data_IF_946448593826
#
_entry.id   IF_946448593826
#
_cell.length_a   1.000
_cell.length_b   1.000
_cell.length_c   1.000
_cell.angle_alpha   90.00
_cell.angle_beta   90.00
_cell.angle_gamma   90.00
#
_symmetry.space_group_name_H-M   'P 1'
#
loop_
_entity.id
_entity.type
_entity.pdbx_description
1 polymer ?
#
# COMPACT_ATOMS: atom_id res chain seq x y z
N UNK A 1 1.85 -1.46 27.81
CA UNK A 1 2.84 -1.59 26.42
C UNK A 1 4.24 -2.36 26.50
N UNK A 2 4.63 -0.84 27.69
CA UNK A 2 6.16 -1.87 27.83
C UNK A 2 6.19 -2.86 28.36
N UNK A 3 5.43 -3.54 29.29
CA UNK A 3 5.29 -5.05 29.93
C UNK A 3 5.11 -6.16 28.20
N UNK A 4 3.78 -5.69 27.67
CA UNK A 4 3.57 -6.82 26.48
C UNK A 4 4.31 -6.71 25.32
N UNK A 5 5.36 -5.45 25.19
CA UNK A 5 6.52 -5.79 24.59
C UNK A 5 7.77 -6.35 24.70
N UNK A 6 8.04 -6.53 26.41
CA UNK A 6 8.42 -7.09 27.36
C UNK A 6 8.50 -8.87 27.08
N UNK A 7 7.35 -8.97 27.19
CA UNK A 7 6.51 -10.29 26.76
C UNK A 7 6.70 -11.04 25.44
N UNK A 8 6.87 -9.89 24.30
CA UNK A 8 7.24 -10.75 23.13
C UNK A 8 8.57 -10.74 23.19
N UNK A 9 9.26 -9.75 23.19
CA UNK A 9 10.42 -9.86 23.57
C UNK A 9 11.21 -11.24 23.73
N UNK A 10 10.25 -11.85 25.19
CA UNK A 10 11.33 -13.12 25.18
C UNK A 10 10.67 -14.11 24.99
N UNK A 11 9.75 -14.25 24.35
CA UNK A 11 8.90 -14.92 23.04
C UNK A 11 9.77 -15.27 21.89
N UNK A 12 10.27 -14.24 21.51
CA UNK A 12 10.89 -14.06 20.25
C UNK A 12 12.45 -14.52 20.73
N UNK A 13 13.04 -14.35 21.53
CA UNK A 13 14.76 -14.80 21.74
C UNK A 13 14.18 -15.86 21.88
N UNK A 14 13.31 -16.80 22.42
CA UNK A 14 13.30 -17.83 22.03
C UNK A 14 13.77 -18.96 20.78
N UNK A 15 13.35 -18.25 19.94
CA UNK A 15 13.31 -18.89 18.49
C UNK A 15 14.20 -17.87 17.01
N UNK A 16 14.90 -16.84 17.72
CA UNK A 16 15.80 -15.82 17.28
C UNK A 16 16.98 -15.46 18.10
N UNK A 17 18.39 -15.30 17.42
CA UNK A 17 19.26 -14.40 17.65
C UNK A 17 19.28 -12.70 18.12
N UNK A 18 18.30 -12.31 17.30
CA UNK A 18 17.96 -11.35 17.27
C UNK A 18 16.90 -10.44 18.29
N UNK A 19 16.81 -9.35 18.51
CA UNK A 19 15.73 -8.40 18.99
C UNK A 19 14.69 -8.48 18.26
N UNK A 20 13.21 -8.34 19.27
CA UNK A 20 12.03 -8.49 18.08
C UNK A 20 12.11 -6.71 18.42
N UNK A 21 12.03 -6.16 16.63
CA UNK A 21 12.13 -5.38 16.21
C UNK A 21 10.77 -3.65 16.76
N UNK A 22 9.64 -4.31 16.91
CA UNK A 22 9.11 -3.89 17.76
C UNK A 22 9.35 -3.62 19.37
N UNK A 23 10.05 -4.05 19.70
CA UNK A 23 10.80 -4.09 21.32
C UNK A 23 11.62 -3.13 21.76
N UNK A 24 13.19 -3.24 20.15
CA UNK A 24 13.62 -1.87 20.13
C UNK A 24 12.97 -0.97 19.58
N UNK A 25 11.88 -0.32 19.20
CA UNK A 25 11.57 0.56 19.17
C UNK A 25 10.73 1.45 19.76
N UNK A 26 10.14 0.33 20.47
CA UNK A 26 9.46 0.72 21.91
C UNK A 26 10.22 0.98 23.21
N UNK A 27 11.63 0.60 23.03
CA UNK A 27 12.36 0.88 24.45
C UNK A 27 13.06 2.30 24.61
N UNK A 28 13.56 2.26 22.99
CA UNK A 28 13.97 3.88 22.62
C UNK A 28 13.00 5.21 22.93
N UNK A 29 12.09 4.53 22.78
CA UNK A 29 10.76 5.78 23.03
C UNK A 29 10.77 5.93 24.77
N UNK A 30 10.77 4.92 25.18
CA UNK A 30 10.36 5.17 26.71
C UNK A 30 11.63 5.19 27.78
N UNK A 31 13.21 5.28 27.21
CA UNK A 31 14.44 5.55 27.49
C UNK A 31 14.62 7.11 27.24
N UNK A 32 13.77 7.36 26.35
CA UNK A 32 13.88 8.72 25.96
C UNK A 32 13.54 9.69 27.26
N UNK A 33 14.05 11.36 26.86
CA UNK A 33 13.83 12.16 28.11
C UNK A 33 12.08 12.34 27.83
N UNK A 34 11.70 13.17 28.71
CA UNK A 34 10.17 13.13 28.61
C UNK A 34 9.59 14.42 27.55
N UNK A 35 10.30 14.79 27.48
CA UNK A 35 10.07 16.31 26.27
C UNK A 35 9.97 15.84 25.32
N UNK A 36 11.12 14.99 24.45
CA UNK A 36 11.46 14.22 23.44
C UNK A 36 10.56 13.62 22.91
N UNK A 37 9.80 12.68 24.12
CA UNK A 37 9.09 12.14 23.62
C UNK A 37 7.71 12.19 23.53
N UNK A 38 6.93 13.46 24.60
CA UNK A 38 5.90 13.88 24.32
C UNK A 38 6.23 14.60 22.79
N UNK A 39 6.90 15.44 22.58
CA UNK A 39 6.90 15.92 21.32
C UNK A 39 7.71 14.87 19.86
N UNK A 40 7.70 13.44 19.81
CA UNK A 40 7.73 12.44 18.86
C UNK A 40 6.07 12.24 19.03
N UNK A 41 5.61 11.98 20.44
CA UNK A 41 3.85 11.58 20.39
C UNK A 41 3.56 12.63 19.29
N UNK A 42 3.39 13.68 19.84
CA UNK A 42 2.44 15.13 18.89
C UNK A 42 2.62 15.02 17.56
N UNK A 43 4.39 15.11 17.15
CA UNK A 43 4.30 14.99 15.59
C UNK A 43 3.53 13.82 15.31
N UNK A 44 3.62 12.35 16.07
CA UNK A 44 2.69 11.14 15.24
C UNK A 44 1.47 11.61 15.12
N UNK A 45 0.61 12.13 16.04
CA UNK A 45 -0.56 12.06 16.54
C UNK A 45 -1.60 12.94 15.40
N UNK A 46 -0.39 14.57 15.14
CA UNK A 46 -0.72 14.99 13.95
C UNK A 46 -0.74 14.48 12.68
N UNK A 47 0.50 13.86 12.39
CA UNK A 47 0.17 12.89 11.14
C UNK A 47 -0.64 12.02 10.85
N UNK A 48 -0.56 11.37 11.91
CA UNK A 48 -1.57 10.41 11.66
C UNK A 48 -3.23 10.74 12.17
N UNK A 49 -3.43 12.37 12.22
CA UNK A 49 -4.48 12.69 12.27
C UNK A 49 -5.73 12.09 11.62
N UNK A 50 -5.55 12.14 10.05
CA UNK A 50 -6.70 12.03 9.14
C UNK A 50 -6.78 10.10 9.00
N UNK A 51 -5.67 9.56 9.95
CA UNK A 51 -6.11 8.02 9.59
C UNK A 51 -7.51 7.46 10.46
N UNK A 52 -7.14 8.34 11.47
CA UNK A 52 -8.63 8.25 12.58
C UNK A 52 -9.82 8.60 12.27
N UNK A 53 -9.81 9.37 11.03
CA UNK A 53 -11.38 9.65 11.10
C UNK A 53 -12.02 8.26 10.38
N UNK A 54 -13.44 7.97 11.39
CA UNK A 54 -14.32 6.94 11.00
C UNK A 54 -14.43 6.23 9.77
N UNK A 55 -14.48 7.56 8.65
CA UNK A 55 -14.19 6.74 7.69
C UNK A 55 -13.16 6.14 6.61
N UNK A 56 -12.38 6.68 6.99
CA UNK A 56 -10.93 6.15 6.45
C UNK A 56 -10.50 4.91 7.45
N UNK A 57 -10.96 4.75 8.89
CA UNK A 57 -10.84 3.52 9.32
C UNK A 57 -12.16 2.54 8.58
N UNK A 58 -12.92 2.71 8.17
CA UNK A 58 -13.72 1.85 7.62
C UNK A 58 -13.35 1.74 6.39
N UNK A 59 -12.91 2.53 5.59
CA UNK A 59 -12.50 2.10 4.37
C UNK A 59 -11.28 1.50 4.41
N UNK A 60 -10.55 1.01 5.21
CA UNK A 60 -9.35 -0.05 5.30
C UNK A 60 -9.46 -1.19 6.19
N UNK A 61 -11.04 -1.50 6.49
CA UNK A 61 -10.89 -2.30 7.42
C UNK A 61 -11.13 -3.66 6.91
N UNK A 62 -11.41 -3.58 5.36
CA UNK A 62 -11.62 -4.89 4.66
C UNK A 62 -10.71 -4.41 3.80
N UNK A 63 -9.91 -6.06 3.17
CA UNK A 63 -9.53 -5.71 1.96
C UNK A 63 -10.82 -7.11 0.28
N UNK A 64 -12.08 -5.30 0.55
CA UNK A 64 -12.73 -5.83 -0.74
C UNK A 64 -11.91 -5.57 -2.18
N UNK A 65 -10.87 -5.10 -2.20
CA UNK A 65 -10.35 -5.00 -3.97
C UNK A 65 -10.15 -6.00 -4.24
N UNK A 66 -8.86 -6.85 -3.39
CA UNK A 66 -8.44 -8.52 -3.68
C UNK A 66 -7.63 -8.57 -4.87
N UNK A 67 -6.66 -7.46 -5.15
CA UNK A 67 -5.90 -7.29 -5.95
C UNK A 67 -5.21 -8.12 -7.07
N UNK A 68 -4.83 -9.14 -6.43
CA UNK A 68 -4.08 -10.82 -7.03
C UNK A 68 -5.23 -11.32 -7.59
N UNK A 69 -6.26 -11.37 -7.01
CA UNK A 69 -7.81 -12.29 -7.25
C UNK A 69 -8.28 -11.42 -8.38
N UNK A 70 -8.46 -9.97 -8.50
CA UNK A 70 -8.89 -9.59 -9.10
C UNK A 70 -8.14 -8.94 -10.13
N UNK A 71 -7.40 -8.27 -10.11
CA UNK A 71 -6.12 -7.82 -11.36
C UNK A 71 -5.09 -9.07 -11.76
N UNK A 72 -4.97 -9.88 -10.56
CA UNK A 72 -3.85 -10.40 -11.57
C UNK A 72 -3.79 -12.22 -11.74
N UNK A 73 -5.02 -12.91 -11.19
CA UNK A 73 -5.20 -14.11 -11.92
C UNK A 73 -6.39 -13.86 -12.87
N UNK A 74 -7.12 -13.03 -13.27
CA UNK A 74 -8.53 -12.81 -13.60
C UNK A 74 -8.69 -14.31 -14.89
N UNK A 75 -9.09 -15.20 -14.70
CA UNK A 75 -9.56 -15.87 -15.64
C UNK A 75 -10.48 -15.47 -16.63
N UNK A 76 -10.71 -15.39 -17.39
CA UNK A 76 -12.48 -15.10 -18.09
C UNK A 76 -13.37 -15.93 -17.89
N UNK A 77 -13.11 -16.81 -16.76
CA UNK A 77 -14.30 -17.66 -16.83
C UNK A 77 -15.63 -18.01 -15.57
N UNK A 78 -15.44 -17.01 -14.87
CA UNK A 78 -16.79 -17.39 -13.94
C UNK A 78 -17.63 -16.55 -13.15
N UNK A 79 -17.47 -15.07 -13.17
CA UNK A 79 -18.36 -13.97 -12.82
C UNK A 79 -18.97 -12.74 -13.56
N UNK A 80 -18.76 -12.69 -14.70
CA UNK A 80 -18.75 -12.18 -15.85
C UNK A 80 -19.28 -12.17 -17.28
N UNK A 81 -19.80 -12.46 -18.10
CA UNK A 81 -20.08 -12.91 -19.03
C UNK A 81 -18.68 -11.77 -20.16
N UNK A 82 -18.04 -11.06 -19.49
CA UNK A 82 -16.67 -10.29 -20.17
C UNK A 82 -15.64 -10.54 -19.82
N UNK A 83 -15.35 -10.86 -18.61
CA UNK A 83 -13.88 -11.51 -18.02
C UNK A 83 -13.31 -9.58 -17.85
N UNK A 84 -13.55 -8.70 -17.89
CA UNK A 84 -13.01 -7.31 -17.82
C UNK A 84 -13.32 -7.10 -16.32
N UNK A 85 -12.61 -6.23 -15.96
CA UNK A 85 -13.08 -5.78 -14.31
C UNK A 85 -12.03 -4.26 -14.57
N UNK A 86 -12.91 -2.71 -14.04
CA UNK A 86 -12.64 -1.55 -14.04
C UNK A 86 -12.69 -1.43 -12.26
N UNK A 87 -11.60 -0.51 -11.96
CA UNK A 87 -11.46 0.28 -10.57
C UNK A 87 -11.21 1.73 -11.12
N UNK A 88 -12.35 2.28 -10.03
CA UNK A 88 -12.41 3.84 -10.32
C UNK A 88 -11.95 4.14 -8.90
N UNK A 89 -11.19 4.99 -8.91
CA UNK A 89 -10.22 5.50 -8.11
C UNK A 89 -10.84 7.41 -7.87
N UNK A 90 -11.88 7.74 -7.26
CA UNK A 90 -12.30 9.20 -7.66
C UNK A 90 -11.68 9.93 -5.89
N UNK A 91 -11.04 10.89 -6.47
CA UNK A 91 -10.13 11.87 -5.68
C UNK A 91 -11.24 13.23 -5.17
N UNK A 92 -11.30 14.05 -4.29
CA UNK A 92 -11.87 15.40 -4.00
C UNK A 92 -10.85 16.00 -4.18
N UNK A 93 -11.18 17.22 -4.73
CA UNK A 93 -10.77 18.39 -5.01
C UNK A 93 -10.53 19.51 -3.89
N UNK A 94 -11.12 19.55 -3.00
CA UNK A 94 -11.10 20.21 -2.14
C UNK A 94 -10.89 19.35 -0.67
N UNK A 95 -9.97 18.24 -0.84
CA UNK A 95 -9.70 17.28 0.78
C UNK A 95 -8.70 16.68 0.45
N UNK A 96 -7.39 17.73 -0.09
CA UNK A 96 -6.27 16.83 -0.47
C UNK A 96 -5.77 16.42 0.68
N UNK A 97 -5.94 16.43 1.60
CA UNK A 97 -5.80 15.59 3.08
C UNK A 97 -5.46 14.05 2.84
N UNK A 98 -6.68 13.69 1.79
CA UNK A 98 -6.94 12.27 1.14
C UNK A 98 -6.05 11.82 0.01
N UNK A 99 -5.16 12.98 -0.47
CA UNK A 99 -3.99 12.63 -1.12
C UNK A 99 -3.34 11.20 -0.87
N UNK A 100 -2.84 10.96 0.27
CA UNK A 100 -2.19 9.79 0.40
C UNK A 100 -2.85 8.15 0.15
N UNK A 101 -4.09 8.50 -0.20
CA UNK A 101 -4.79 7.09 -0.41
C UNK A 101 -4.95 6.79 -1.67
N UNK A 102 -4.79 7.78 -2.38
CA UNK A 102 -4.62 7.16 -4.38
C UNK A 102 -3.32 6.74 -4.33
N UNK A 103 -2.31 7.40 -3.64
CA UNK A 103 -0.83 7.06 -3.53
C UNK A 103 -0.58 5.18 -3.22
N UNK A 104 -0.83 5.32 -2.20
CA UNK A 104 -1.18 4.03 -1.25
C UNK A 104 -1.89 2.97 -2.31
N UNK A 105 -2.89 3.38 -3.02
CA UNK A 105 -3.62 2.25 -3.39
C UNK A 105 -3.01 1.45 -5.38
N UNK A 106 -1.94 2.90 -5.45
CA UNK A 106 -1.10 2.38 -6.53
C UNK A 106 0.40 2.12 -5.88
N UNK A 107 0.27 1.69 -4.92
CA UNK A 107 1.85 1.43 -4.54
C UNK A 107 1.27 -0.14 -4.27
N UNK A 108 0.22 -0.33 -3.98
CA UNK A 108 -0.33 -1.94 -3.37
C UNK A 108 -0.58 -2.40 -4.56
N UNK A 109 -1.26 -2.04 -5.46
CA UNK A 109 -1.48 -2.12 -6.90
C UNK A 109 0.13 -3.14 -7.54
N UNK A 110 1.11 -1.90 -7.83
CA UNK A 110 2.43 -2.06 -8.10
C UNK A 110 3.08 -3.40 -7.54
N UNK A 111 3.35 -3.41 -6.14
CA UNK A 111 3.73 -4.19 -5.39
C UNK A 111 3.13 -5.44 -5.41
N UNK A 112 2.07 -5.43 -5.18
CA UNK A 112 1.45 -6.83 -5.24
C UNK A 112 1.42 -7.42 -6.61
N UNK A 113 1.38 -7.00 -7.89
CA UNK A 113 0.87 -7.34 -9.19
C UNK A 113 2.51 -7.37 -9.31
N UNK A 114 3.60 -6.90 -9.20
CA UNK A 114 5.05 -7.28 -9.45
C UNK A 114 5.59 -8.37 -8.81
N UNK A 115 5.23 -8.77 -7.71
CA UNK A 115 5.67 -9.24 -6.33
C UNK A 115 4.86 -10.99 -7.42
N UNK A 116 3.62 -11.01 -7.76
CA UNK A 116 2.73 -12.24 -8.35
C UNK A 116 3.58 -12.22 -9.15
N UNK A 117 3.55 -11.89 -10.21
CA UNK A 117 4.06 -11.99 -11.30
C UNK A 117 5.88 -12.68 -11.67
N UNK A 118 6.79 -12.07 -10.12
CA UNK A 118 7.98 -12.61 -9.89
C UNK A 118 7.84 -13.74 -9.46
N UNK A 119 6.72 -14.30 -8.71
CA UNK A 119 7.19 -15.35 -7.97
C UNK A 119 6.10 -16.77 -8.07
N UNK A 120 5.12 -16.45 -9.01
CA UNK A 120 4.23 -17.53 -9.26
C UNK A 120 4.73 -17.71 -11.19
N UNK A 121 5.36 -18.68 -10.82
CA UNK A 121 5.81 -19.60 -12.37
C UNK A 121 4.46 -19.72 -12.88
N UNK A 122 3.86 -19.84 -13.19
CA UNK A 122 2.28 -20.29 -13.51
C UNK A 122 2.11 -18.80 -14.90
N UNK A 123 2.37 -17.74 -14.17
CA UNK A 123 2.15 -16.22 -14.85
C UNK A 123 3.50 -16.55 -15.61
N UNK A 124 4.56 -16.96 -15.79
CA UNK A 124 5.43 -16.55 -16.92
C UNK A 124 6.14 -14.80 -17.17
N UNK A 125 6.03 -14.63 -15.57
CA UNK A 125 6.40 -13.19 -15.25
C UNK A 125 5.60 -11.83 -15.58
N UNK A 126 4.19 -12.39 -16.07
CA UNK A 126 3.27 -11.49 -17.13
C UNK A 126 2.19 -12.02 -16.55
N UNK A 127 1.30 -10.99 -16.78
CA UNK A 127 -0.19 -10.99 -16.31
C UNK A 127 -0.67 -11.69 -17.23
N UNK A 128 -2.09 -12.61 -17.43
CA UNK A 128 -3.31 -13.08 -17.88
C UNK A 128 -3.50 -12.01 -18.68
N UNK A 129 -3.79 -11.28 -18.22
CA UNK A 129 -5.03 -10.14 -18.77
C UNK A 129 -4.25 -8.77 -18.84
N UNK A 130 -4.03 -7.91 -19.69
CA UNK A 130 -3.63 -6.54 -19.92
C UNK A 130 -4.51 -5.90 -19.23
N UNK A 131 -3.66 -4.95 -18.03
CA UNK A 131 -3.81 -4.09 -16.94
C UNK A 131 -3.61 -2.39 -17.69
N UNK A 132 -3.99 -1.74 -17.92
CA UNK A 132 -4.05 -0.02 -18.05
C UNK A 132 -4.63 0.65 -16.92
N UNK A 133 -3.15 1.15 -16.28
CA UNK A 133 -3.32 2.76 -15.54
C UNK A 133 -3.56 4.06 -16.09
N UNK A 134 -5.16 4.16 -15.69
CA UNK A 134 -5.65 5.55 -16.50
C UNK A 134 -5.83 6.43 -15.46
N UNK A 135 -4.60 7.57 -15.57
CA UNK A 135 -4.03 8.46 -14.81
C UNK A 135 -4.48 9.84 -15.10
N UNK A 136 -5.79 10.11 -14.97
CA UNK A 136 -6.14 11.43 -15.50
C UNK A 136 -6.36 12.41 -14.41
N UNK A 137 -5.70 13.67 -14.64
CA UNK A 137 -4.86 14.70 -14.13
C UNK A 137 -3.77 14.73 -13.19
N UNK A 138 -3.05 14.27 -13.82
CA UNK A 138 -1.72 13.17 -13.66
C UNK A 138 -0.80 14.45 -12.84
N UNK A 139 -1.14 15.44 -12.80
CA UNK A 139 -0.24 16.59 -11.99
C UNK A 139 -0.29 17.08 -10.47
N UNK A 140 -2.17 16.60 -10.19
CA UNK A 140 -2.20 16.44 -9.07
C UNK A 140 -2.31 14.73 -8.15
N UNK A 141 -1.85 13.91 -8.96
CA UNK A 141 -1.71 12.65 -8.09
C UNK A 141 -0.38 12.53 -7.66
N UNK A 142 -0.54 11.80 -6.23
CA UNK A 142 0.62 11.67 -5.29
C UNK A 142 0.87 10.09 -5.89
N UNK A 143 2.17 10.11 -6.40
CA UNK A 143 2.60 8.69 -6.91
C UNK A 143 3.26 8.20 -6.02
N UNK A 144 3.79 6.61 -6.04
CA UNK A 144 4.86 6.32 -5.02
C UNK A 144 6.42 6.37 -5.54
N UNK A 145 7.17 6.40 -4.77
CA UNK A 145 9.07 7.15 -5.17
C UNK A 145 9.30 6.35 -6.49
N UNK A 146 8.84 5.02 -6.40
CA UNK A 146 9.22 4.02 -7.55
C UNK A 146 8.51 3.56 -8.50
N UNK A 147 7.51 4.79 -9.09
CA UNK A 147 6.77 5.11 -10.34
C UNK A 147 7.71 5.28 -12.03
N UNK A 148 8.61 5.62 -11.78
CA UNK A 148 9.39 6.12 -12.56
C UNK A 148 10.04 4.65 -13.30
N UNK A 149 10.53 3.93 -12.18
CA UNK A 149 11.22 2.59 -12.53
C UNK A 149 10.37 1.31 -12.87
N UNK A 150 9.17 2.15 -12.00
CA UNK A 150 7.96 0.54 -12.90
C UNK A 150 7.55 1.05 -14.00
N UNK A 151 7.56 2.46 -14.45
CA UNK A 151 6.90 2.47 -15.65
C UNK A 151 7.60 1.94 -16.53
N UNK A 152 8.97 1.62 -16.52
CA UNK A 152 10.09 1.45 -17.53
C UNK A 152 9.74 -0.10 -17.71
N UNK A 153 9.30 -0.94 -16.90
CA UNK A 153 9.22 -2.24 -16.53
C UNK A 153 7.68 -2.71 -16.92
N UNK A 154 6.31 -2.10 -16.92
CA UNK A 154 5.17 -2.33 -17.17
C UNK A 154 4.96 -3.04 -18.05
N UNK A 155 5.86 -2.94 -19.43
CA UNK A 155 5.14 -3.93 -20.89
C UNK A 155 5.77 -5.04 -20.62
N UNK A 156 7.13 -5.36 -20.23
CA UNK A 156 7.01 -6.81 -19.90
C UNK A 156 6.27 -7.78 -18.90
N UNK A 157 5.87 -7.31 -18.06
CA UNK A 157 4.70 -7.82 -16.90
C UNK A 157 3.19 -7.65 -17.96
N UNK A 158 2.95 -7.37 -18.64
CA UNK A 158 1.58 -6.69 -19.81
C UNK A 158 1.20 -6.02 -18.94
N UNK A 159 1.62 -4.63 -18.97
CA UNK A 159 0.93 -3.84 -18.46
C UNK A 159 1.26 -2.56 -18.89
N UNK A 160 0.36 -1.27 -18.64
CA UNK A 160 0.66 0.37 -19.42
C UNK A 160 0.26 0.85 -18.37
N UNK A 161 0.25 2.56 -18.74
CA UNK A 161 -0.02 4.01 -18.16
C UNK A 161 -0.12 4.28 -19.09
N UNK A 162 -1.63 4.74 -18.79
CA UNK A 162 -1.76 6.28 -20.29
C UNK A 162 -2.44 7.13 -18.82
N UNK A 163 -1.33 8.59 -19.25
CA UNK A 163 -0.87 10.06 -18.38
C UNK A 163 -1.73 10.99 -19.14
N UNK A 164 -2.84 11.49 -18.56
CA UNK A 164 -3.09 13.05 -19.24
C UNK A 164 -3.03 13.90 -17.98
N UNK A 165 -2.44 14.84 -18.75
CA UNK A 165 -1.95 16.16 -18.30
C UNK A 165 -2.47 17.33 -18.42
N UNK A 166 -3.06 18.22 -17.75
CA UNK A 166 -3.87 19.17 -18.04
C UNK A 166 -3.19 20.38 -18.04
N UNK A 167 -3.31 21.54 -18.98
CA UNK A 167 -2.11 22.40 -19.30
C UNK A 167 -2.84 23.75 -18.12
#
# INVERSE_FOLDING_TARGET
ILDIAKKAQLKWKKHHDSDFPGYVAIEKYYNGAAETTSSIVASLDAHCRYMKLACVIDLLSEDEIKISESFGYSKPSEASSTGKRILFIVTSEDKRYYDWIPSMVYSLFFDELYHLTAVDASLHETLPQHLTFLMDEFANVTLPDSFVEKLSTMRSRNMSAVIIVQN
#
